data_IF_366385512926
#
_entry.id   IF_366385512926
#
_cell.length_a   1.000
_cell.length_b   1.000
_cell.length_c   1.000
_cell.angle_alpha   90.00
_cell.angle_beta   90.00
_cell.angle_gamma   90.00
#
_symmetry.space_group_name_H-M   'P 1'
#
loop_
_entity.id
_entity.type
_entity.pdbx_description
1 polymer ?
#
# COMPACT_ATOMS: atom_id res chain seq x y z
N UNK A 1 -12.19 -8.42 -42.97
CA UNK A 1 -12.95 -7.42 -42.44
C UNK A 1 -12.48 -7.32 -41.07
N UNK A 2 -12.26 -5.82 -40.84
CA UNK A 2 -11.64 -5.23 -38.90
C UNK A 2 -12.84 -5.29 -38.14
N UNK A 3 -13.09 -6.32 -37.38
CA UNK A 3 -13.53 -6.51 -36.19
C UNK A 3 -13.64 -5.66 -35.02
N UNK A 4 -14.45 -5.27 -34.41
CA UNK A 4 -13.68 -4.86 -33.05
C UNK A 4 -13.69 -6.03 -31.95
N UNK A 5 -12.46 -5.62 -31.07
CA UNK A 5 -11.80 -6.40 -30.44
C UNK A 5 -12.20 -6.23 -28.63
N UNK A 6 -13.36 -5.13 -28.52
CA UNK A 6 -13.64 -4.85 -27.28
C UNK A 6 -12.77 -4.54 -26.27
N UNK A 7 -11.57 -4.11 -26.94
CA UNK A 7 -10.09 -3.80 -25.86
C UNK A 7 -10.43 -2.42 -25.14
N UNK A 8 -10.95 -1.52 -26.03
CA UNK A 8 -11.57 -0.09 -25.83
C UNK A 8 -12.81 0.44 -26.06
N UNK A 9 -13.47 0.85 -25.46
CA UNK A 9 -14.80 1.33 -25.11
C UNK A 9 -14.65 2.44 -26.03
N UNK A 10 -15.73 2.28 -27.14
CA UNK A 10 -15.66 3.25 -28.61
C UNK A 10 -16.51 4.66 -27.78
N UNK A 11 -17.41 4.13 -27.08
CA UNK A 11 -18.62 5.27 -26.63
C UNK A 11 -18.41 5.21 -24.88
N UNK A 12 -18.36 6.12 -24.17
CA UNK A 12 -18.37 5.83 -22.73
C UNK A 12 -19.65 6.49 -22.43
N UNK A 13 -20.61 5.97 -21.54
CA UNK A 13 -21.93 7.00 -21.13
C UNK A 13 -21.61 7.13 -19.31
N UNK A 14 -21.87 8.19 -19.43
CA UNK A 14 -22.14 9.02 -17.59
C UNK A 14 -22.97 8.92 -17.14
N UNK A 15 -23.09 8.44 -16.01
CA UNK A 15 -24.44 8.60 -15.04
C UNK A 15 -23.92 9.21 -13.69
N UNK A 16 -24.73 9.25 -12.89
CA UNK A 16 -24.93 9.87 -11.34
C UNK A 16 -23.58 9.05 -10.78
N UNK A 17 -23.10 10.22 -9.94
CA UNK A 17 -21.88 9.10 -9.06
C UNK A 17 -22.76 8.25 -7.95
N UNK A 18 -22.11 6.97 -7.98
CA UNK A 18 -22.60 5.90 -7.18
C UNK A 18 -21.63 6.23 -5.91
N UNK A 19 -22.08 6.37 -5.34
CA UNK A 19 -21.93 6.48 -3.82
C UNK A 19 -21.29 5.56 -2.97
N UNK A 20 -22.01 3.95 -3.78
CA UNK A 20 -21.34 2.23 -3.00
C UNK A 20 -22.80 2.08 -1.93
N UNK A 21 -22.81 0.56 -2.51
CA UNK A 21 -23.93 -0.08 -1.30
C UNK A 21 -23.49 0.58 0.15
N UNK A 22 -24.98 0.82 0.68
CA UNK A 22 -24.68 0.86 2.25
C UNK A 22 -24.94 -0.22 3.11
N UNK A 23 -23.08 0.12 4.33
CA UNK A 23 -23.17 -1.13 4.63
C UNK A 23 -23.35 -0.74 5.98
N UNK A 24 -23.67 -1.73 7.30
CA UNK A 24 -23.77 -1.36 8.07
C UNK A 24 -22.95 -0.73 9.27
N UNK A 25 -23.89 0.66 9.70
CA UNK A 25 -23.11 1.43 9.89
C UNK A 25 -21.88 1.89 10.49
N UNK A 26 -20.73 1.96 9.86
CA UNK A 26 -19.44 2.30 10.15
C UNK A 26 -19.23 3.86 10.44
N UNK A 27 -18.90 4.57 12.20
CA UNK A 27 -19.50 5.13 12.78
C UNK A 27 -18.28 6.73 11.55
N UNK A 28 -17.33 6.06 10.73
CA UNK A 28 -16.58 7.15 9.76
C UNK A 28 -16.59 7.57 8.89
N UNK A 29 -17.92 6.70 8.01
CA UNK A 29 -18.25 6.96 6.60
C UNK A 29 -16.91 6.58 5.55
N UNK A 30 -17.51 7.16 4.43
CA UNK A 30 -16.98 6.77 3.31
C UNK A 30 -16.71 8.43 2.91
N UNK A 31 -14.85 8.37 2.38
CA UNK A 31 -14.20 9.99 2.40
C UNK A 31 -13.78 10.13 0.65
N UNK A 32 -13.69 11.23 0.09
CA UNK A 32 -13.49 11.50 -0.70
C UNK A 32 -14.86 12.21 -1.74
N UNK A 33 -15.02 13.26 -2.53
CA UNK A 33 -15.39 13.07 -3.24
C UNK A 33 -15.37 13.03 -4.90
N UNK A 34 -16.14 11.33 -5.44
CA UNK A 34 -15.87 10.98 -6.33
C UNK A 34 -15.28 11.90 -7.82
N UNK A 35 -14.38 11.79 -8.46
CA UNK A 35 -14.14 12.05 -9.85
C UNK A 35 -14.33 11.21 -11.16
N UNK A 36 -14.61 11.67 -12.22
CA UNK A 36 -14.43 11.09 -13.30
C UNK A 36 -13.02 11.40 -14.72
N UNK A 37 -12.59 9.90 -14.86
CA UNK A 37 -11.44 9.73 -15.89
C UNK A 37 -12.29 9.33 -16.89
N UNK A 38 -11.54 10.43 -18.06
CA UNK A 38 -11.95 9.92 -19.33
C UNK A 38 -10.96 8.86 -19.75
N UNK A 39 -9.55 8.62 -19.29
CA UNK A 39 -8.98 7.56 -20.04
C UNK A 39 -9.07 6.40 -19.30
N UNK A 40 -9.33 6.43 -17.74
CA UNK A 40 -10.01 4.90 -17.09
C UNK A 40 -10.99 4.73 -17.86
N UNK A 41 -11.69 5.36 -18.19
CA UNK A 41 -13.26 5.18 -18.65
C UNK A 41 -12.89 4.21 -20.30
N UNK A 42 -11.69 4.68 -20.68
CA UNK A 42 -11.52 4.14 -21.79
C UNK A 42 -11.26 2.54 -21.68
N UNK A 43 -10.69 1.89 -21.18
CA UNK A 43 -10.31 0.42 -20.38
C UNK A 43 -11.59 -0.25 -19.43
N UNK A 44 -12.16 0.63 -18.42
CA UNK A 44 -12.78 -0.05 -17.94
C UNK A 44 -14.05 1.32 -17.11
N UNK A 45 -13.98 1.25 -15.48
CA UNK A 45 -15.18 2.38 -15.19
C UNK A 45 -14.59 3.83 -15.00
N UNK A 46 -15.11 4.94 -15.06
CA UNK A 46 -14.74 5.79 -15.39
C UNK A 46 -14.46 6.39 -14.15
N UNK A 47 -15.18 6.27 -12.99
CA UNK A 47 -15.48 6.69 -11.75
C UNK A 47 -14.44 6.48 -10.75
N UNK A 48 -13.26 7.22 -10.27
CA UNK A 48 -11.99 7.23 -9.16
C UNK A 48 -13.16 7.64 -7.63
N UNK A 49 -13.17 6.42 -6.92
CA UNK A 49 -13.80 6.74 -5.24
C UNK A 49 -15.17 6.86 -5.22
N UNK A 50 -16.42 6.72 -3.88
CA UNK A 50 -15.54 7.20 -3.01
C UNK A 50 -14.50 5.88 -2.04
N UNK A 51 -14.06 6.33 -1.10
CA UNK A 51 -12.39 5.16 -0.70
C UNK A 51 -13.41 5.33 0.77
N UNK A 52 -13.55 3.74 1.73
CA UNK A 52 -13.66 4.38 2.89
C UNK A 52 -12.40 4.20 3.62
N UNK A 53 -12.14 5.19 4.65
CA UNK A 53 -11.35 5.22 5.38
C UNK A 53 -11.70 5.04 7.15
N UNK A 54 -11.76 3.70 7.37
CA UNK A 54 -11.27 3.73 8.86
C UNK A 54 -10.33 3.95 9.79
N UNK A 55 -10.36 3.55 10.93
CA UNK A 55 -8.96 3.89 11.63
C UNK A 55 -7.60 2.94 11.18
N UNK A 56 -8.49 1.51 11.32
CA UNK A 56 -6.97 0.66 10.40
C UNK A 56 -6.93 1.04 9.04
N UNK A 57 -7.38 2.14 8.33
CA UNK A 57 -6.88 2.50 7.18
C UNK A 57 -5.95 3.72 6.81
N UNK A 58 -6.35 4.43 7.56
CA UNK A 58 -5.45 5.18 8.58
C UNK A 58 -4.28 4.96 9.13
N UNK A 59 -4.27 4.40 10.12
CA UNK A 59 -2.80 3.37 10.42
C UNK A 59 -2.04 2.79 10.10
N UNK A 60 -3.07 2.04 8.89
CA UNK A 60 -1.70 1.32 7.77
C UNK A 60 -1.31 2.32 7.28
N UNK A 61 -1.93 3.48 6.54
CA UNK A 61 -1.14 4.58 5.25
C UNK A 61 -0.04 5.15 6.71
N UNK A 62 -0.62 5.35 7.79
CA UNK A 62 0.84 6.21 8.62
C UNK A 62 1.87 5.17 8.93
N UNK A 63 1.90 3.99 9.24
CA UNK A 63 2.81 3.06 9.32
C UNK A 63 3.55 2.96 8.14
N UNK A 64 2.73 3.06 6.87
CA UNK A 64 3.40 2.19 5.33
C UNK A 64 4.81 3.91 5.34
N UNK A 65 3.78 4.69 5.49
CA UNK A 65 4.10 6.34 5.30
C UNK A 65 5.38 6.17 5.99
N UNK A 66 5.68 5.91 7.53
CA UNK A 66 6.79 6.51 8.23
C UNK A 66 8.05 5.61 7.43
N UNK A 67 7.22 3.82 7.09
CA UNK A 67 8.32 3.18 6.49
C UNK A 67 8.60 3.11 5.58
N UNK A 68 8.56 4.06 4.39
CA UNK A 68 8.70 4.73 3.14
C UNK A 68 9.70 6.08 3.59
N UNK A 69 9.39 7.38 4.55
CA UNK A 69 10.10 7.82 4.91
C UNK A 69 11.81 7.33 5.43
N UNK A 70 11.71 6.69 6.52
CA UNK A 70 13.06 5.73 7.17
C UNK A 70 13.94 5.26 5.56
N UNK A 71 13.59 4.51 4.78
CA UNK A 71 14.03 3.62 4.11
C UNK A 71 14.40 5.42 3.15
N UNK A 72 13.44 6.56 2.84
CA UNK A 72 14.08 7.26 1.64
C UNK A 72 14.92 8.19 2.63
N UNK A 73 14.97 8.38 3.77
CA UNK A 73 15.95 9.80 4.44
C UNK A 73 16.97 8.42 4.37
N UNK A 74 17.41 7.21 4.75
CA UNK A 74 18.68 6.77 5.20
C UNK A 74 18.86 6.60 3.57
N UNK A 75 18.52 6.23 2.61
CA UNK A 75 19.13 6.39 1.34
C UNK A 75 19.70 7.94 0.78
N UNK A 76 19.00 8.79 1.44
CA UNK A 76 19.54 10.45 1.42
C UNK A 76 20.59 10.67 1.93
N UNK A 77 20.28 10.52 3.41
CA UNK A 77 22.14 10.07 4.08
C UNK A 77 23.15 9.59 3.09
N UNK A 78 23.22 8.71 2.80
CA UNK A 78 24.08 8.17 2.10
C UNK A 78 24.70 8.59 0.95
N UNK A 79 23.98 9.59 0.31
CA UNK A 79 24.37 10.37 -0.74
C UNK A 79 25.04 11.63 -0.38
N UNK A 80 25.04 11.81 1.20
CA UNK A 80 25.38 13.39 1.84
C UNK A 80 24.50 14.07 1.59
N UNK A 81 23.01 13.93 1.52
CA UNK A 81 21.91 14.74 1.45
C UNK A 81 21.90 15.27 -0.10
N UNK A 82 22.79 15.21 -1.11
CA UNK A 82 22.88 15.60 -2.71
C UNK A 82 21.29 15.07 -3.36
N UNK A 83 20.64 15.89 -3.65
CA UNK A 83 19.03 15.52 -4.33
C UNK A 83 19.74 14.81 -5.77
N UNK A 84 20.95 15.55 -6.26
CA UNK A 84 21.38 14.83 -7.52
C UNK A 84 21.67 13.62 -7.74
N UNK A 85 22.79 13.74 -6.54
CA UNK A 85 23.43 12.13 -6.41
C UNK A 85 22.06 10.94 -6.38
N UNK A 86 21.43 11.21 -4.99
CA UNK A 86 20.10 10.37 -5.09
C UNK A 86 19.59 10.26 -5.97
N UNK A 87 18.81 11.05 -6.99
CA UNK A 87 17.99 10.89 -8.31
C UNK A 87 18.71 9.97 -9.22
N UNK A 88 20.45 10.42 -9.18
CA UNK A 88 21.03 9.34 -10.21
C UNK A 88 21.18 8.15 -9.61
N UNK A 89 21.66 7.86 -8.31
CA UNK A 89 22.15 6.26 -7.61
C UNK A 89 20.51 5.48 -7.29
N UNK A 90 19.35 6.60 -7.66
CA UNK A 90 18.49 6.05 -6.83
C UNK A 90 18.07 4.34 -6.49
N UNK A 91 17.79 3.53 -7.87
CA UNK A 91 18.08 2.00 -8.05
C UNK A 91 19.20 0.92 -7.32
N UNK A 92 20.50 2.20 -6.93
CA UNK A 92 21.80 1.42 -6.10
C UNK A 92 21.80 1.64 -4.87
N UNK A 93 20.81 3.05 -4.34
CA UNK A 93 20.81 3.06 -2.99
C UNK A 93 20.14 2.17 -2.42
N UNK A 94 20.20 1.47 -1.21
CA UNK A 94 19.14 0.48 -0.25
C UNK A 94 19.89 0.90 1.08
N UNK A 95 18.82 0.24 2.22
CA UNK A 95 19.08 -0.05 3.17
C UNK A 95 19.48 -1.27 4.15
N UNK A 96 20.75 -1.37 4.29
CA UNK A 96 21.01 -2.03 4.43
C UNK A 96 20.41 -3.02 5.75
N UNK A 97 20.87 -4.46 5.97
CA UNK A 97 20.30 -5.52 6.90
C UNK A 97 21.03 -5.14 8.43
N UNK A 98 21.17 -5.64 9.66
CA UNK A 98 21.79 -5.16 10.34
C UNK A 98 23.47 -6.80 10.10
N UNK A 99 24.23 -5.88 10.55
CA UNK A 99 25.68 -7.11 10.08
C UNK A 99 25.38 -8.32 11.09
N UNK A 100 25.50 -9.66 10.62
CA UNK A 100 25.62 -10.69 11.34
C UNK A 100 26.38 -10.78 12.69
N UNK A 101 27.10 -9.75 12.55
CA UNK A 101 27.79 -9.64 14.23
C UNK A 101 27.35 -9.52 15.75
N UNK A 102 25.53 -8.80 14.99
CA UNK A 102 25.28 -8.20 16.22
C UNK A 102 24.33 -9.47 16.21
N UNK A 103 24.00 -10.35 15.44
CA UNK A 103 23.31 -11.71 15.51
C UNK A 103 21.61 -11.23 15.66
N UNK A 104 20.53 -11.80 16.28
CA UNK A 104 19.38 -11.41 16.57
C UNK A 104 19.38 -10.03 17.74
N UNK A 105 20.07 -9.34 17.50
CA UNK A 105 19.59 -8.22 18.65
C UNK A 105 18.05 -7.64 17.96
N UNK A 106 17.53 -7.34 19.12
CA UNK A 106 16.07 -7.14 18.72
C UNK A 106 15.92 -5.19 18.54
N UNK A 107 16.77 -4.47 19.02
CA UNK A 107 17.43 -3.32 19.16
C UNK A 107 18.55 -3.00 18.72
N UNK A 108 18.94 -2.93 17.64
CA UNK A 108 20.66 -2.71 17.07
C UNK A 108 20.80 -1.82 16.98
N UNK A 109 22.09 -0.92 17.18
CA UNK A 109 22.34 0.47 17.02
C UNK A 109 22.21 1.07 15.83
N UNK A 110 21.68 2.55 15.75
CA UNK A 110 20.98 2.60 14.44
C UNK A 110 21.79 2.93 13.04
N UNK A 111 23.10 3.25 13.63
CA UNK A 111 23.98 3.00 12.64
C UNK A 111 24.10 1.91 12.03
N UNK A 112 24.12 0.73 12.48
CA UNK A 112 24.28 -0.83 12.23
C UNK A 112 23.34 -1.15 12.01
N UNK A 113 22.08 -0.47 11.37
CA UNK A 113 20.79 -1.57 11.03
C UNK A 113 19.91 -1.31 11.71
N UNK A 114 19.72 -0.86 12.73
CA UNK A 114 18.65 0.08 13.61
C UNK A 114 17.46 0.07 12.92
N UNK A 115 17.93 1.19 12.11
CA UNK A 115 16.81 1.80 10.40
C UNK A 115 16.24 0.98 9.90
N UNK A 116 17.12 -0.67 9.79
CA UNK A 116 16.19 -1.53 8.60
C UNK A 116 15.07 -2.21 9.73
N UNK A 117 15.56 -2.35 10.95
CA UNK A 117 14.59 -3.26 11.52
C UNK A 117 13.43 -2.58 11.94
N UNK A 118 13.15 -1.09 12.22
CA UNK A 118 12.25 -0.23 12.03
C UNK A 118 11.28 -0.02 11.04
N UNK A 119 11.83 -0.30 10.10
CA UNK A 119 11.49 0.15 8.74
C UNK A 119 10.42 -1.21 8.62
N UNK A 120 11.23 -2.22 8.40
CA UNK A 120 10.93 -4.05 8.66
C UNK A 120 9.46 -3.99 9.63
N UNK A 121 9.63 -3.42 10.81
CA UNK A 121 8.44 -3.12 11.73
C UNK A 121 7.24 -2.65 11.55
N UNK A 122 7.90 -1.27 11.11
CA UNK A 122 6.35 -0.32 10.66
C UNK A 122 5.65 -0.64 8.92
N UNK A 123 6.63 -1.40 8.00
CA UNK A 123 5.89 -2.17 6.91
C UNK A 123 5.47 -3.33 7.48
N UNK A 124 5.74 -4.41 7.89
CA UNK A 124 5.00 -5.41 8.53
C UNK A 124 3.68 -5.28 9.07
N UNK A 125 3.51 -4.17 10.39
CA UNK A 125 2.43 -3.32 10.85
C UNK A 125 1.39 -2.78 9.89
N UNK A 126 2.34 -2.03 9.09
CA UNK A 126 1.37 -1.34 7.57
C UNK A 126 0.48 -2.35 6.80
N UNK A 127 1.49 -3.63 6.80
CA UNK A 127 0.57 -4.71 5.98
C UNK A 127 -0.32 -5.42 6.32
N UNK A 128 -0.40 -6.08 7.48
CA UNK A 128 -1.61 -6.66 8.75
C UNK A 128 -2.21 -5.31 8.96
N UNK A 129 -2.23 -4.49 8.93
CA UNK A 129 -3.47 -3.29 9.49
C UNK A 129 -4.56 -3.88 7.98
N UNK A 130 -3.66 -3.30 6.79
CA UNK A 130 -4.40 -3.46 5.63
C UNK A 130 -5.29 -4.77 5.08
N UNK A 131 -4.42 -5.91 5.72
CA UNK A 131 -5.22 -7.17 5.79
C UNK A 131 -6.38 -7.04 6.79
N UNK A 132 -6.15 -6.70 7.71
CA UNK A 132 -7.60 -6.54 8.99
C UNK A 132 -8.39 -5.32 7.96
N UNK A 133 -8.01 -4.35 7.61
CA UNK A 133 -9.02 -3.67 6.74
C UNK A 133 -9.60 -4.44 5.39
N UNK A 134 -8.91 -5.19 4.52
CA UNK A 134 -9.09 -5.82 3.88
C UNK A 134 -10.70 -6.97 4.55
N UNK A 135 -10.28 -7.43 5.26
CA UNK A 135 -11.37 -8.69 5.89
C UNK A 135 -12.57 -7.88 6.68
N UNK A 136 -12.19 -6.69 7.12
CA UNK A 136 -13.43 -5.70 7.92
C UNK A 136 -14.20 -5.51 7.11
N UNK A 137 -13.37 -4.92 5.16
CA UNK A 137 -14.27 -4.47 4.30
C UNK A 137 -15.23 -5.34 3.84
N UNK A 138 -14.71 -7.30 3.61
CA UNK A 138 -15.86 -7.87 3.64
C UNK A 138 -17.01 -8.58 4.31
N UNK A 139 -16.32 -8.44 5.64
CA UNK A 139 -17.76 -9.07 6.36
C UNK A 139 -18.60 -7.18 6.24
N UNK A 140 -17.92 -6.77 6.15
CA UNK A 140 -19.19 -5.45 6.73
C UNK A 140 -20.33 -5.38 5.45
N UNK A 141 -19.73 -5.81 3.98
CA UNK A 141 -20.45 -5.55 2.67
C UNK A 141 -21.12 -7.56 2.67
N UNK A 142 -21.20 -8.17 4.03
CA UNK A 142 -21.56 -9.60 3.79
C UNK A 142 -20.87 -10.55 2.73
N UNK A 143 -19.62 -10.09 2.37
CA UNK A 143 -19.09 -11.23 1.43
C UNK A 143 -18.46 -12.03 1.93
N UNK A 144 -17.85 -13.15 1.51
CA UNK A 144 -16.84 -14.21 1.35
C UNK A 144 -15.42 -13.48 1.47
N UNK A 145 -14.32 -13.68 2.92
CA UNK A 145 -13.12 -13.14 3.41
C UNK A 145 -12.16 -14.14 2.03
N UNK A 146 -12.53 -14.05 0.84
CA UNK A 146 -12.08 -14.78 -0.31
C UNK A 146 -10.48 -14.20 -0.43
N UNK A 147 -10.54 -12.54 -0.62
CA UNK A 147 -9.50 -11.86 -0.86
C UNK A 147 -8.77 -11.56 0.67
N UNK A 148 -9.39 -11.56 1.44
CA UNK A 148 -8.69 -11.78 2.49
C UNK A 148 -7.54 -12.89 3.07
N UNK A 149 -7.81 -13.78 2.54
CA UNK A 149 -6.70 -15.32 2.55
C UNK A 149 -6.26 -15.04 1.34
N UNK A 150 -6.37 -15.18 0.09
CA UNK A 150 -5.72 -14.92 -1.03
C UNK A 150 -4.75 -13.87 -0.38
N UNK A 151 -4.40 -12.37 0.10
CA UNK A 151 -3.75 -11.78 0.54
C UNK A 151 -3.00 -12.33 1.55
N UNK A 152 -3.46 -13.11 3.07
CA UNK A 152 -2.62 -13.56 3.88
C UNK A 152 -1.37 -14.45 3.25
N UNK A 153 -1.80 -14.99 1.70
CA UNK A 153 -0.55 -16.00 1.73
C UNK A 153 0.64 -15.19 0.79
N UNK A 154 -0.24 -14.33 0.26
CA UNK A 154 1.25 -13.27 -0.06
C UNK A 154 1.92 -12.51 1.43
N UNK A 155 1.21 -12.11 2.28
CA UNK A 155 1.98 -11.66 3.61
C UNK A 155 2.78 -13.11 4.06
N UNK A 156 2.25 -13.95 4.00
CA UNK A 156 3.44 -15.03 4.46
C UNK A 156 4.68 -15.05 3.70
N UNK A 157 4.81 -15.15 2.48
CA UNK A 157 5.82 -15.19 2.02
C UNK A 157 6.47 -13.79 2.04
N UNK A 158 6.42 -12.67 2.68
CA UNK A 158 6.43 -11.39 2.90
C UNK A 158 7.53 -11.52 4.20
N UNK A 159 6.75 -12.33 5.18
CA UNK A 159 7.47 -12.45 5.81
C UNK A 159 8.29 -14.15 6.48
N UNK A 160 7.91 -14.60 5.66
CA UNK A 160 9.46 -15.71 5.20
C UNK A 160 10.65 -15.20 4.68
N UNK A 161 10.71 -14.34 3.87
CA UNK A 161 11.69 -13.23 3.40
C UNK A 161 12.43 -12.42 4.63
N UNK A 162 11.42 -11.74 5.01
CA UNK A 162 11.96 -10.58 6.05
C UNK A 162 12.33 -11.53 7.58
N UNK A 163 12.17 -12.61 7.57
CA UNK A 163 12.73 -13.50 8.85
C UNK A 163 13.70 -14.03 8.51
N UNK A 164 14.38 -13.96 7.68
CA UNK A 164 15.91 -14.80 7.45
C UNK A 164 17.12 -13.99 6.58
#
# INVERSE_FOLDING_TARGET
MAEYQNIFNRVQVRGPVYAGVPAAASATGRAGQPTMSYWLGKIGDAQVGPVYLGLTGIASIVFGFLAFEIVGLNMLASVNWSPIEFLRQLPWLGLEPPPQELGFCLLCPLDQGGWWQMAGFFMTTSVLLWWVRTYRRATALGMGTHVAWAFAAAIWLMLVIGSS
#
